data_IF_886358579642
#
_entry.id   IF_886358579642
#
_cell.length_a   1.000
_cell.length_b   1.000
_cell.length_c   1.000
_cell.angle_alpha   90.00
_cell.angle_beta   90.00
_cell.angle_gamma   90.00
#
_symmetry.space_group_name_H-M   'P 1'
#
loop_
_entity.id
_entity.type
_entity.pdbx_description
1 polymer ?
#
# COMPACT_ATOMS: atom_id res chain seq x y z
N UNK A 1 38.81 29.61 -6.04
CA UNK A 1 37.91 29.65 -4.01
C UNK A 1 36.89 29.91 -4.47
N UNK A 2 36.15 30.78 -5.26
CA UNK A 2 34.62 31.31 -5.07
C UNK A 2 33.52 30.24 -5.89
N UNK A 3 34.39 29.51 -7.07
CA UNK A 3 33.03 28.78 -7.51
C UNK A 3 32.85 27.24 -7.03
N UNK A 4 33.59 26.61 -5.74
CA UNK A 4 33.42 25.54 -4.75
C UNK A 4 32.25 25.67 -3.71
N UNK A 5 32.16 27.20 -3.44
CA UNK A 5 31.29 27.39 -2.14
C UNK A 5 29.84 27.39 -2.49
N UNK A 6 29.56 27.62 -4.38
CA UNK A 6 28.36 27.86 -4.93
C UNK A 6 28.13 26.28 -5.30
N UNK A 7 28.76 25.53 -4.98
CA UNK A 7 28.62 24.07 -5.55
C UNK A 7 27.78 22.97 -3.96
N UNK A 8 28.46 23.63 -3.13
CA UNK A 8 27.76 22.79 -1.64
C UNK A 8 26.43 23.80 -0.95
N UNK A 9 26.00 24.71 -1.41
CA UNK A 9 24.88 25.03 -1.37
C UNK A 9 23.80 24.70 -1.73
N UNK A 10 23.62 24.07 -3.58
CA UNK A 10 22.82 23.86 -3.96
C UNK A 10 22.52 21.86 -4.23
N UNK A 11 23.87 21.26 -3.40
CA UNK A 11 23.76 20.01 -2.80
C UNK A 11 22.76 19.58 -1.90
N UNK A 12 22.25 20.01 -0.63
CA UNK A 12 21.21 19.84 0.01
C UNK A 12 19.90 19.99 -0.25
N UNK A 13 19.83 21.01 -1.66
CA UNK A 13 18.40 21.61 -2.22
C UNK A 13 18.09 20.91 -3.38
N UNK A 14 18.64 19.55 -3.67
CA UNK A 14 18.81 18.91 -4.71
C UNK A 14 18.33 17.36 -4.14
N UNK A 15 19.25 17.38 -3.28
CA UNK A 15 18.41 16.42 -2.24
C UNK A 15 16.80 16.07 -1.82
N UNK A 16 16.75 17.05 -0.93
CA UNK A 16 15.34 17.85 -0.44
C UNK A 16 14.28 17.09 -1.70
N UNK A 17 14.51 17.84 -2.93
CA UNK A 17 13.51 17.47 -4.22
C UNK A 17 13.05 16.16 -4.11
N UNK A 18 14.23 15.41 -4.51
CA UNK A 18 14.46 14.06 -4.70
C UNK A 18 13.62 12.93 -3.57
N UNK A 19 13.56 13.94 -2.28
CA UNK A 19 13.28 12.89 -1.47
C UNK A 19 11.64 13.05 -1.69
N UNK A 20 11.09 14.45 -1.41
CA UNK A 20 9.63 14.20 -2.30
C UNK A 20 9.22 13.72 -2.86
N UNK A 21 10.14 14.05 -4.00
CA UNK A 21 9.34 13.06 -5.15
C UNK A 21 9.21 11.98 -4.95
N UNK A 22 10.43 11.21 -4.41
CA UNK A 22 9.97 9.57 -3.79
C UNK A 22 8.57 9.30 -3.28
N UNK A 23 8.55 10.13 -2.45
CA UNK A 23 7.25 10.39 -1.61
C UNK A 23 6.44 10.60 -2.44
N UNK A 24 6.19 11.13 -3.27
CA UNK A 24 5.01 11.36 -3.96
C UNK A 24 4.61 9.94 -4.79
N UNK A 25 5.85 9.56 -5.24
CA UNK A 25 5.95 8.34 -6.43
C UNK A 25 4.92 7.09 -5.40
N UNK A 26 5.51 6.89 -4.25
CA UNK A 26 5.19 5.65 -3.74
C UNK A 26 3.89 5.92 -2.95
N UNK A 27 3.35 7.13 -2.83
CA UNK A 27 1.71 7.58 -2.30
C UNK A 27 1.04 6.89 -3.50
N UNK A 28 1.34 7.28 -4.77
CA UNK A 28 0.73 7.22 -6.07
C UNK A 28 0.88 5.33 -6.41
N UNK A 29 1.72 5.27 -5.88
CA UNK A 29 2.10 3.16 -6.18
C UNK A 29 1.21 3.17 -5.38
N UNK A 30 1.31 3.27 -4.37
CA UNK A 30 0.38 2.81 -3.02
C UNK A 30 -1.30 2.58 -3.45
N UNK A 31 -2.13 4.56 -3.83
CA UNK A 31 -2.91 4.40 -4.16
C UNK A 31 -3.71 3.00 -5.56
N UNK A 32 -2.53 3.05 -6.65
CA UNK A 32 -2.87 1.93 -7.96
C UNK A 32 -2.92 1.07 -7.47
N UNK A 33 -2.00 0.58 -6.40
CA UNK A 33 -1.79 -1.15 -5.41
C UNK A 33 -3.58 -1.47 -5.15
N UNK A 34 -3.97 -0.28 -4.23
CA UNK A 34 -5.35 -0.72 -4.11
C UNK A 34 -6.41 -0.66 -4.68
N UNK A 35 -6.15 0.05 -6.12
CA UNK A 35 -7.14 -0.08 -7.06
C UNK A 35 -6.89 -1.60 -7.69
N UNK A 36 -5.89 -1.58 -8.19
CA UNK A 36 -5.45 -3.27 -8.57
C UNK A 36 -5.75 -4.46 -7.60
N UNK A 37 -4.97 -4.35 -6.89
CA UNK A 37 -5.62 -5.36 -6.30
C UNK A 37 -6.58 -5.52 -5.37
N UNK A 38 -7.47 -4.26 -4.56
CA UNK A 38 -8.19 -4.88 -2.96
C UNK A 38 -9.41 -4.42 -3.85
N UNK A 39 -9.51 -3.61 -4.63
CA UNK A 39 -10.82 -3.12 -5.25
C UNK A 39 -10.76 -3.63 -6.71
N UNK A 40 -10.24 -4.17 -7.62
CA UNK A 40 -9.99 -4.38 -8.65
C UNK A 40 -9.99 -6.01 -8.60
N UNK A 41 -9.32 -6.58 -7.63
CA UNK A 41 -8.53 -8.35 -7.50
C UNK A 41 -8.40 -8.96 -9.09
N UNK A 42 -7.18 -7.85 -9.57
CA UNK A 42 -6.71 -8.22 -10.75
C UNK A 42 -4.93 -9.08 -10.32
N UNK A 43 -5.16 -9.97 -10.77
CA UNK A 43 -3.83 -10.63 -10.23
C UNK A 43 -2.74 -10.21 -11.39
N UNK A 44 -3.27 -9.65 -12.72
CA UNK A 44 -2.00 -10.10 -13.66
C UNK A 44 -1.41 -8.49 -13.66
N UNK A 45 -2.05 -7.03 -12.85
CA UNK A 45 -1.92 -6.15 -13.00
C UNK A 45 -1.16 -5.87 -11.53
N UNK A 46 -1.86 -6.24 -10.33
CA UNK A 46 -0.96 -6.71 -8.96
C UNK A 46 0.60 -6.97 -9.37
N UNK A 47 0.56 -8.56 -9.65
CA UNK A 47 2.17 -8.75 -9.61
C UNK A 47 3.22 -7.96 -10.20
N UNK A 48 3.10 -6.91 -11.02
CA UNK A 48 3.78 -6.01 -11.74
C UNK A 48 4.54 -4.88 -10.87
N UNK A 49 3.93 -5.08 -9.45
CA UNK A 49 4.19 -4.16 -7.82
C UNK A 49 5.27 -4.90 -6.93
N UNK A 50 5.14 -6.40 -7.23
CA UNK A 50 5.93 -7.41 -6.66
C UNK A 50 7.33 -8.04 -6.74
N UNK A 51 7.87 -8.16 -5.77
CA UNK A 51 9.04 -8.79 -6.43
C UNK A 51 9.16 -10.30 -7.43
N UNK A 52 9.30 -10.40 -8.59
CA UNK A 52 9.27 -11.98 -9.00
C UNK A 52 10.61 -12.75 -8.11
N UNK A 53 9.54 -14.61 -7.76
CA UNK A 53 10.04 -15.19 -7.23
C UNK A 53 10.41 -14.79 -5.26
N UNK A 54 9.89 -13.83 -5.13
CA UNK A 54 9.74 -13.30 -3.54
C UNK A 54 8.63 -12.94 -2.86
N UNK A 55 7.75 -13.95 -2.07
CA UNK A 55 6.79 -13.95 -1.68
C UNK A 55 6.26 -12.69 -0.77
N UNK A 56 5.52 -11.68 -1.27
CA UNK A 56 5.22 -10.67 -0.79
C UNK A 56 3.86 -11.00 0.26
N UNK A 57 3.44 -10.47 1.21
CA UNK A 57 2.42 -10.74 2.35
C UNK A 57 1.71 -9.84 3.00
N UNK A 58 0.50 -10.25 3.26
CA UNK A 58 -0.50 -9.55 3.91
C UNK A 58 -1.04 -9.86 5.38
N UNK A 59 -1.08 -9.05 6.12
CA UNK A 59 -2.41 -9.01 7.23
C UNK A 59 -3.77 -8.71 7.05
N UNK A 60 -4.82 -9.34 6.38
CA UNK A 60 -5.92 -8.47 6.37
C UNK A 60 -6.46 -7.89 7.67
N UNK A 61 -7.82 -7.13 7.43
CA UNK A 61 -8.29 -6.62 8.15
C UNK A 61 -9.71 -6.92 9.02
N UNK A 62 -9.68 -8.68 8.62
CA UNK A 62 -10.25 -9.63 9.45
C UNK A 62 -9.46 -9.96 10.46
N UNK A 63 -8.52 -10.08 10.52
CA UNK A 63 -7.78 -10.84 11.48
C UNK A 63 -7.02 -12.23 11.02
N UNK A 64 -7.55 -12.81 10.06
CA UNK A 64 -6.85 -13.76 9.05
C UNK A 64 -5.50 -14.07 9.38
N UNK A 65 -4.95 -15.22 9.68
CA UNK A 65 -3.28 -15.25 9.12
C UNK A 65 -2.66 -14.89 8.13
N UNK A 66 -1.28 -14.67 8.26
CA UNK A 66 -0.42 -13.90 7.44
C UNK A 66 -0.77 -14.63 5.81
N UNK A 67 -0.86 -13.62 4.63
CA UNK A 67 -1.59 -14.56 3.27
C UNK A 67 -0.13 -14.37 2.72
N UNK A 68 -0.08 -14.78 1.51
CA UNK A 68 1.08 -14.34 0.43
C UNK A 68 0.25 -13.98 -0.32
N UNK A 69 0.66 -12.75 -1.36
CA UNK A 69 -0.16 -11.74 -2.63
C UNK A 69 0.06 -13.02 -3.87
N UNK A 70 -0.13 -13.72 -4.01
CA UNK A 70 -0.36 -15.01 -4.90
C UNK A 70 -1.56 -14.96 -6.05
N UNK A 71 -1.45 -15.95 -6.77
CA UNK A 71 -3.03 -15.79 -7.90
C UNK A 71 -4.06 -16.83 -6.77
N UNK A 72 -3.75 -17.60 -6.25
CA UNK A 72 -4.93 -18.15 -4.78
C UNK A 72 -5.48 -17.26 -4.38
N UNK A 73 -4.45 -16.43 -3.88
CA UNK A 73 -4.84 -14.91 -3.41
C UNK A 73 -6.05 -14.20 -3.70
N UNK A 74 -5.74 -14.20 -5.25
CA UNK A 74 -7.01 -12.55 -5.62
C UNK A 74 -8.01 -13.88 -6.55
N UNK A 75 -8.22 -14.59 -6.79
CA UNK A 75 -8.77 -15.86 -6.85
C UNK A 75 -9.80 -16.47 -6.16
N UNK A 76 -9.68 -16.06 -4.72
CA UNK A 76 -10.69 -16.81 -3.68
C UNK A 76 -11.85 -15.63 -3.82
N UNK A 77 -13.24 -16.47 -3.84
CA UNK A 77 -14.46 -15.50 -4.18
C UNK A 77 -14.65 -14.63 -2.94
N UNK A 78 -15.21 -13.54 -3.07
CA UNK A 78 -15.54 -12.72 -2.07
C UNK A 78 -16.75 -12.79 -2.27
N UNK A 79 -17.78 -12.32 -1.17
CA UNK A 79 -19.38 -12.43 -1.04
C UNK A 79 -19.32 -10.79 -0.75
N UNK A 80 -18.75 -10.03 -1.16
CA UNK A 80 -18.64 -8.49 -0.82
C UNK A 80 -18.46 -7.61 -1.99
N UNK A 81 -19.10 -6.31 -2.38
CA UNK A 81 -19.25 -5.91 -3.39
C UNK A 81 -18.67 -3.91 -2.55
N UNK A 82 -17.39 -3.66 -3.48
CA UNK A 82 -17.35 -2.02 -2.43
C UNK A 82 -18.31 -1.26 -3.35
N UNK A 83 -19.15 -0.33 -2.14
CA UNK A 83 -19.78 0.85 -2.18
C UNK A 83 -18.86 1.85 -2.91
N UNK A 84 -17.89 2.26 -1.76
CA UNK A 84 -17.00 3.34 -1.72
C UNK A 84 -15.76 2.36 -0.76
N UNK A 85 -14.68 3.11 -1.64
CA UNK A 85 -13.42 2.67 -1.32
C UNK A 85 -12.33 3.99 -1.40
N UNK A 86 -12.16 4.78 -0.56
CA UNK A 86 -10.98 6.19 -0.46
C UNK A 86 -9.68 6.46 0.40
N UNK A 87 -8.65 6.90 -0.02
CA UNK A 87 -7.59 6.50 0.62
C UNK A 87 -7.24 8.05 0.83
N UNK A 88 -6.90 8.26 1.90
CA UNK A 88 -6.78 9.36 3.14
C UNK A 88 -5.44 9.59 3.54
N UNK A 89 -4.99 10.17 4.09
CA UNK A 89 -3.81 10.57 4.98
C UNK A 89 -2.92 10.06 5.07
N UNK A 90 -2.39 9.62 3.37
CA UNK A 90 -0.82 9.56 3.19
C UNK A 90 0.53 9.92 4.01
N UNK A 91 0.94 9.04 4.77
CA UNK A 91 2.53 9.27 5.12
C UNK A 91 3.46 8.29 4.61
N UNK A 92 4.77 8.61 4.47
CA UNK A 92 5.47 8.48 3.74
C UNK A 92 7.21 8.09 4.76
N UNK A 93 7.27 7.38 5.41
CA UNK A 93 9.26 6.97 5.42
C UNK A 93 10.02 6.44 4.87
N UNK A 94 10.76 6.94 4.45
CA UNK A 94 12.38 6.23 3.48
C UNK A 94 13.23 5.84 4.64
N UNK A 95 14.01 4.73 4.53
CA UNK A 95 14.77 4.41 5.16
C UNK A 95 16.36 5.42 5.00
N UNK A 96 17.29 5.58 5.46
CA UNK A 96 18.27 6.55 5.20
C UNK A 96 18.93 6.27 3.75
N UNK A 97 19.09 4.56 3.55
CA UNK A 97 19.92 4.08 2.83
C UNK A 97 18.88 4.16 1.65
N UNK A 98 17.82 4.85 1.07
CA UNK A 98 16.62 4.56 0.12
C UNK A 98 16.16 3.19 -0.47
N UNK A 99 16.51 1.74 0.49
CA UNK A 99 16.26 1.17 0.22
C UNK A 99 14.76 0.64 0.31
N UNK A 100 14.26 0.67 1.67
CA UNK A 100 12.78 0.59 2.04
C UNK A 100 12.44 1.73 2.02
N UNK A 101 10.82 1.37 2.21
CA UNK A 101 9.74 2.52 2.54
C UNK A 101 8.79 1.84 3.67
N UNK A 102 8.37 2.84 3.94
CA UNK A 102 6.89 2.46 4.88
C UNK A 102 5.58 3.71 4.56
N UNK A 103 4.76 3.32 3.31
CA UNK A 103 3.46 4.27 3.13
C UNK A 103 2.56 4.13 4.47
N UNK A 104 2.26 4.76 4.80
CA UNK A 104 0.51 4.40 6.16
C UNK A 104 -0.73 5.52 5.48
N UNK A 105 -1.35 4.91 5.91
CA UNK A 105 -2.72 5.70 5.64
C UNK A 105 -4.17 5.33 5.72
N UNK A 106 -4.98 5.82 5.77
CA UNK A 106 -6.13 5.35 5.57
C UNK A 106 -7.30 4.71 4.76
N UNK A 107 -8.07 4.03 5.36
CA UNK A 107 -9.06 3.72 3.93
C UNK A 107 -10.22 3.88 4.79
N UNK A 108 -11.15 4.66 4.14
CA UNK A 108 -12.72 4.97 4.25
C UNK A 108 -13.79 4.64 3.27
N UNK A 109 -14.71 3.73 3.22
CA UNK A 109 -15.95 3.31 2.72
C UNK A 109 -16.50 2.92 3.16
N UNK A 110 -17.54 1.86 2.16
CA UNK A 110 -18.85 0.86 2.12
C UNK A 110 -18.55 -0.29 1.44
N UNK A 111 -18.58 -0.99 2.04
CA UNK A 111 -19.39 -2.15 1.09
C UNK A 111 -20.68 -3.32 1.39
N UNK A 112 -21.33 -3.79 0.76
CA UNK A 112 -22.60 -4.34 0.73
C UNK A 112 -22.24 -5.89 0.54
N UNK A 113 -23.05 -6.36 1.73
CA UNK A 113 -22.74 -7.62 2.32
C UNK A 113 -23.80 -8.23 2.69
N UNK A 114 -24.26 -9.55 2.39
CA UNK A 114 -25.58 -10.08 2.43
C UNK A 114 -26.68 -8.85 2.61
N UNK A 115 -26.63 -8.15 1.56
CA UNK A 115 -27.61 -6.99 1.35
C UNK A 115 -27.50 -5.31 2.27
N UNK A 116 -26.90 -6.04 3.07
CA UNK A 116 -26.60 -5.03 4.16
C UNK A 116 -24.93 -4.13 3.93
N UNK A 117 -25.38 -2.19 3.49
CA UNK A 117 -24.21 -1.84 3.29
C UNK A 117 -23.24 -1.37 4.79
N UNK A 118 -22.11 -1.93 4.40
CA UNK A 118 -20.94 -2.07 6.06
C UNK A 118 -20.12 -0.79 6.11
N UNK A 119 -19.86 -0.11 7.04
CA UNK A 119 -19.39 0.86 6.64
C UNK A 119 -17.59 0.38 7.30
N UNK A 120 -17.09 0.71 6.29
CA UNK A 120 -15.08 0.33 6.35
C UNK A 120 -14.54 1.43 6.31
N UNK A 121 -13.45 1.18 7.80
CA UNK A 121 -12.53 2.38 8.08
C UNK A 121 -11.37 1.61 8.55
N UNK A 122 -10.14 1.25 8.08
CA UNK A 122 -9.14 0.72 8.45
C UNK A 122 -8.06 1.86 8.30
N UNK A 123 -6.86 1.59 9.10
CA UNK A 123 -5.55 2.04 8.49
C UNK A 123 -4.41 0.70 8.13
N UNK A 124 -3.74 1.54 7.33
CA UNK A 124 -2.73 0.14 5.97
C UNK A 124 -1.42 1.10 6.54
N UNK A 125 -0.77 0.21 6.05
CA UNK A 125 0.88 -0.04 6.11
C UNK A 125 2.00 -0.86 4.87
N UNK A 126 1.30 -0.36 3.98
CA UNK A 126 2.74 -1.00 2.86
C UNK A 126 4.01 -0.88 3.40
N UNK A 127 4.50 -1.70 2.89
CA UNK A 127 5.99 -1.96 2.74
C UNK A 127 6.69 -2.27 1.64
N UNK A 128 7.67 -1.20 1.08
CA UNK A 128 8.13 -0.90 -0.66
C UNK A 128 9.48 -1.38 0.03
N UNK A 129 10.35 -1.90 -1.38
CA UNK A 129 11.25 -1.88 -1.45
C UNK A 129 11.91 -1.51 -2.97
N UNK A 130 13.26 -1.04 -2.91
CA UNK A 130 13.71 -0.94 -4.25
C UNK A 130 14.75 -1.99 -4.67
N UNK A 131 13.97 -2.44 -5.53
CA UNK A 131 14.27 -3.96 -6.21
C UNK A 131 14.81 -3.45 -7.69
N UNK A 132 15.97 -3.27 -7.61
CA UNK A 132 16.85 -2.91 -9.08
C UNK A 132 16.79 -1.46 -9.87
N UNK A 133 16.25 -0.87 -8.67
CA UNK A 133 15.90 0.56 -9.63
C UNK A 133 14.33 0.89 -9.52
N UNK A 134 13.78 -0.37 -9.33
CA UNK A 134 11.68 -0.07 -9.14
C UNK A 134 11.69 -0.36 -7.60
N UNK A 135 10.75 0.35 -7.01
CA UNK A 135 9.75 0.24 -5.96
C UNK A 135 8.81 -0.90 -5.83
N UNK A 136 8.73 -2.26 -5.58
CA UNK A 136 8.28 -2.89 -5.49
C UNK A 136 7.66 -3.35 -4.19
N UNK A 137 6.54 -3.76 -3.83
CA UNK A 137 5.76 -4.05 -2.41
C UNK A 137 5.62 -5.30 -2.16
N UNK A 138 6.28 -5.72 -1.03
CA UNK A 138 6.60 -6.39 -0.28
C UNK A 138 5.82 -7.34 0.75
N UNK A 139 5.22 -6.34 1.59
CA UNK A 139 4.19 -6.27 2.83
C UNK A 139 3.03 -5.24 3.13
N UNK A 140 1.77 -5.87 2.80
CA UNK A 140 1.42 -4.75 4.02
C UNK A 140 0.19 -5.42 5.28
N UNK A 141 -0.19 -4.77 5.81
CA UNK A 141 -1.07 -4.72 7.43
C UNK A 141 -2.25 -3.84 7.13
N UNK A 142 -3.56 -4.46 7.59
CA UNK A 142 -4.45 -3.73 7.33
C UNK A 142 -5.01 -3.90 8.54
N UNK A 143 -5.45 -2.95 9.54
CA UNK A 143 -6.23 -2.80 10.83
C UNK A 143 -7.28 -2.05 10.85
N UNK A 144 -9.02 -2.65 11.94
CA UNK A 144 -9.97 -1.94 11.41
C UNK A 144 -9.29 -0.92 12.70
N UNK A 145 -9.83 0.70 12.32
CA UNK A 145 -9.80 1.73 13.47
C UNK A 145 -10.94 1.28 14.15
N UNK A 146 -11.05 1.94 15.51
CA UNK A 146 -11.69 1.95 16.43
C UNK A 146 -13.56 1.98 16.20
N UNK A 147 -14.17 1.32 16.66
CA UNK A 147 -15.66 1.14 15.96
C UNK A 147 -16.31 0.81 14.48
N UNK A 148 -15.19 0.38 13.88
CA UNK A 148 -15.28 -0.59 12.59
C UNK A 148 -15.50 -1.76 12.51
N UNK A 149 -15.62 -2.36 11.59
CA UNK A 149 -15.59 -3.73 11.27
C UNK A 149 -14.79 -3.94 10.10
N UNK A 150 -14.30 -4.92 10.07
CA UNK A 150 -12.87 -4.97 9.01
C UNK A 150 -13.72 -5.75 7.90
N UNK A 151 -13.22 -6.32 7.30
CA UNK A 151 -14.11 -7.04 6.10
C UNK A 151 -14.40 -8.53 6.59
N UNK A 152 -15.55 -9.03 6.30
CA UNK A 152 -16.35 -10.02 7.03
C UNK A 152 -15.23 -11.94 6.58
N UNK A 153 -14.91 -12.36 7.64
CA UNK A 153 -14.75 -13.75 7.33
C UNK A 153 -15.77 -14.47 6.55
N UNK A 154 -15.76 -15.50 5.38
CA UNK A 154 -16.61 -16.49 5.61
C UNK A 154 -16.63 -17.10 6.19
N UNK A 155 -17.18 -17.79 7.61
CA UNK A 155 -17.33 -18.41 8.25
C UNK A 155 -15.82 -19.00 9.36
N UNK A 156 -16.43 -18.53 10.64
CA UNK A 156 -15.44 -19.76 11.13
C UNK A 156 -16.91 -20.99 11.94
#
# INVERSE_FOLDING_TARGET
MKKLLLILLFVPIVAFGQTEKLKETLIKKSIKWTEVASTGRNYEEAKKFLIPHIDASTFSSNGTPLRKYDEQYFNLPVKYKWIRFETNNHTVQVSPNNNTAVVTFNVDGSYLFEENEINYAVRVSFVWTNFKGEWKKIHSHWSPRKGAIGIPIKDR
#
